data_IF_910960711413
#
_entry.id   IF_910960711413
#
_cell.length_a   1.000
_cell.length_b   1.000
_cell.length_c   1.000
_cell.angle_alpha   90.00
_cell.angle_beta   90.00
_cell.angle_gamma   90.00
#
_symmetry.space_group_name_H-M   'P 1'
#
loop_
_entity.id
_entity.type
_entity.pdbx_description
1 polymer ?
#
# COMPACT_ATOMS: atom_id res chain seq x y z
N UNK A 1 0.35 1.89 -10.81
CA UNK A 1 0.42 1.02 -9.33
C UNK A 1 0.11 1.64 -8.39
N UNK A 2 -1.51 1.02 -8.27
CA UNK A 2 -2.34 1.88 -6.82
C UNK A 2 -1.39 1.32 -5.67
N UNK A 3 -1.13 2.74 -4.51
CA UNK A 3 -0.66 2.21 -3.27
C UNK A 3 -1.95 2.52 -2.39
N UNK A 4 -2.00 2.00 -1.71
CA UNK A 4 -3.35 1.54 -0.47
C UNK A 4 -2.81 1.90 0.67
N UNK A 5 -3.37 2.85 1.17
CA UNK A 5 -3.40 2.79 2.61
C UNK A 5 -3.84 1.77 3.52
N UNK A 6 -3.46 0.69 4.86
CA UNK A 6 -3.83 -0.34 5.11
C UNK A 6 -3.83 0.24 6.96
N UNK A 7 -5.02 0.04 7.21
CA UNK A 7 -4.89 0.52 8.37
C UNK A 7 -5.17 -1.07 9.41
N UNK A 8 -4.79 -1.30 10.60
CA UNK A 8 -4.52 -2.42 11.39
C UNK A 8 -5.39 -1.78 13.08
N UNK A 9 -6.70 -2.78 13.13
CA UNK A 9 -7.72 -2.28 14.02
C UNK A 9 -6.92 -2.93 15.38
N UNK A 10 -6.06 -3.83 15.31
CA UNK A 10 -6.06 -4.84 16.47
C UNK A 10 -4.87 -3.74 17.21
N UNK A 11 -3.85 -3.25 16.40
CA UNK A 11 -2.55 -2.37 16.73
C UNK A 11 -2.87 -0.95 16.82
N UNK A 12 -3.77 -0.23 16.45
CA UNK A 12 -3.48 1.05 15.25
C UNK A 12 -2.39 1.32 14.07
N UNK A 13 -1.60 0.60 13.99
CA UNK A 13 -0.46 0.29 13.15
C UNK A 13 -1.54 0.72 11.29
N UNK A 14 -0.33 2.04 10.81
CA UNK A 14 -0.86 2.56 9.33
C UNK A 14 0.37 2.44 8.83
N UNK A 15 -0.05 1.65 7.55
CA UNK A 15 1.35 1.26 6.69
C UNK A 15 0.98 1.79 4.93
N UNK A 16 1.90 1.88 4.41
CA UNK A 16 1.43 1.89 3.21
C UNK A 16 1.53 0.54 2.28
N UNK A 17 0.79 0.10 1.08
CA UNK A 17 1.16 -0.93 0.54
C UNK A 17 0.96 -0.86 -0.52
N UNK A 18 1.33 -1.61 -1.51
CA UNK A 18 1.38 -0.89 -3.21
C UNK A 18 1.34 -2.56 -3.95
N UNK A 19 -0.23 -2.36 -4.83
CA UNK A 19 -0.28 -3.29 -6.01
C UNK A 19 0.09 -3.25 -7.09
N UNK A 20 0.54 -4.24 -7.64
CA UNK A 20 1.13 -4.32 -8.79
C UNK A 20 0.33 -4.19 -9.59
N UNK A 21 0.56 -3.36 -11.16
CA UNK A 21 -0.17 -3.40 -12.12
C UNK A 21 -0.71 -4.72 -13.09
N UNK A 22 -1.75 -4.82 -13.06
CA UNK A 22 -1.97 -6.47 -13.74
C UNK A 22 -2.14 -7.15 -12.80
N UNK A 23 -1.92 -7.12 -11.81
CA UNK A 23 -2.62 -8.19 -10.45
C UNK A 23 -3.94 -7.78 -10.10
N UNK A 24 -4.14 -8.48 -9.54
CA UNK A 24 -5.88 -8.77 -8.20
C UNK A 24 -5.40 -7.78 -6.46
N UNK A 25 -5.54 -7.32 -6.92
CA UNK A 25 -5.92 -6.81 -5.54
C UNK A 25 -5.74 -8.04 -4.59
N UNK A 26 -5.46 -7.90 -3.48
CA UNK A 26 -5.10 -8.74 -2.48
C UNK A 26 -6.73 -9.36 -1.47
N UNK A 27 -7.05 -10.26 -1.79
CA UNK A 27 -8.35 -10.59 -0.39
C UNK A 27 -8.18 -10.55 1.20
N UNK A 28 -7.05 -10.27 1.29
CA UNK A 28 -6.24 -10.56 2.82
C UNK A 28 -5.41 -9.38 2.90
N UNK A 29 -5.15 -9.01 4.40
CA UNK A 29 -4.24 -7.64 4.50
C UNK A 29 -3.50 -8.35 5.73
N UNK A 30 -2.53 -8.19 6.08
CA UNK A 30 -1.83 -8.46 7.34
C UNK A 30 -0.92 -7.30 7.43
N UNK A 31 -1.34 -7.48 9.31
CA UNK A 31 -0.28 -5.98 9.61
C UNK A 31 1.27 -6.54 9.61
N UNK A 32 2.06 -4.87 9.29
CA UNK A 32 3.46 -5.32 9.06
C UNK A 32 4.04 -5.40 10.49
N UNK A 33 3.35 -4.62 11.72
CA UNK A 33 4.04 -4.57 12.64
C UNK A 33 3.30 -5.67 13.64
N UNK A 34 2.36 -6.26 13.77
CA UNK A 34 1.30 -6.88 14.55
C UNK A 34 1.30 -8.46 13.92
N UNK A 35 1.73 -8.79 13.11
CA UNK A 35 1.00 -9.57 12.36
C UNK A 35 -0.44 -10.09 12.21
N UNK A 36 -1.43 -9.37 12.68
CA UNK A 36 -2.45 -9.37 12.61
C UNK A 36 -3.72 -9.49 11.04
N UNK A 37 -4.23 -10.38 11.32
CA UNK A 37 -4.65 -10.39 9.49
C UNK A 37 -6.06 -9.80 9.40
N UNK A 38 -6.42 -8.83 10.13
CA UNK A 38 -7.63 -7.72 10.21
C UNK A 38 -7.35 -6.44 9.53
N UNK A 39 -5.84 -6.40 8.71
CA UNK A 39 -5.48 -5.34 8.48
C UNK A 39 -6.54 -5.12 7.20
N UNK A 40 -6.85 -3.73 6.89
CA UNK A 40 -7.88 -3.16 5.40
C UNK A 40 -7.32 -2.07 4.91
N UNK A 41 -7.46 -1.94 3.92
CA UNK A 41 -7.27 -0.91 3.28
C UNK A 41 -8.38 0.16 3.71
N UNK A 42 -7.78 1.44 4.12
CA UNK A 42 -8.83 2.83 4.85
C UNK A 42 -9.32 3.11 3.64
N UNK A 43 -10.91 3.21 4.17
CA UNK A 43 -11.87 3.16 3.57
C UNK A 43 -12.42 5.05 3.22
N UNK A 44 -11.63 5.84 3.74
CA UNK A 44 -11.37 6.80 3.15
C UNK A 44 -10.23 7.53 2.37
N UNK A 45 -9.53 6.72 2.54
CA UNK A 45 -8.34 7.07 1.42
C UNK A 45 -8.49 6.14 -0.15
N UNK A 46 -8.74 7.24 -1.00
CA UNK A 46 -8.87 6.81 -2.20
C UNK A 46 -6.99 6.23 -2.50
N UNK A 47 -7.22 4.96 -3.00
CA UNK A 47 -5.43 4.70 -3.33
C UNK A 47 -4.81 5.57 -4.04
N UNK A 48 -4.14 5.51 -3.74
CA UNK A 48 -2.31 6.99 -4.74
C UNK A 48 -1.67 6.57 -5.77
N UNK A 49 -2.05 6.94 -6.68
CA UNK A 49 -0.82 6.57 -8.01
C UNK A 49 0.68 6.52 -7.55
N UNK A 50 1.22 5.29 -7.62
CA UNK A 50 2.69 5.29 -7.29
C UNK A 50 3.01 6.54 -8.27
N UNK A 51 4.25 7.20 -7.77
CA UNK A 51 4.84 8.31 -8.57
C UNK A 51 5.50 7.75 -10.02
N UNK A 52 5.88 6.44 -10.22
CA UNK A 52 6.35 6.20 -11.41
C UNK A 52 5.31 6.21 -12.59
N UNK A 53 4.46 6.02 -12.41
CA UNK A 53 3.70 6.26 -12.85
C UNK A 53 2.93 7.71 -14.01
N UNK A 54 3.44 8.54 -13.47
CA UNK A 54 3.42 10.08 -14.27
C UNK A 54 4.76 10.29 -14.70
N UNK A 55 5.43 9.58 -14.69
CA UNK A 55 6.64 9.97 -15.75
C UNK A 55 8.01 10.76 -14.46
N UNK A 56 8.89 9.97 -14.10
CA UNK A 56 10.02 10.51 -13.11
C UNK A 56 11.56 10.16 -14.11
N UNK A 57 11.88 11.35 -14.27
CA UNK A 57 13.30 11.19 -14.62
C UNK A 57 14.20 10.58 -14.54
N UNK A 58 14.22 10.01 -12.85
CA UNK A 58 15.48 9.64 -11.90
C UNK A 58 14.21 8.97 -11.05
N UNK A 59 15.13 7.70 -10.95
CA UNK A 59 14.57 6.52 -9.92
C UNK A 59 13.52 6.52 -8.85
N UNK A 60 12.63 5.98 -8.36
CA UNK A 60 12.08 6.13 -7.12
C UNK A 60 13.00 6.04 -5.56
N UNK A 61 12.95 7.24 -4.68
CA UNK A 61 13.74 6.85 -3.22
C UNK A 61 12.88 5.68 -2.67
N UNK A 62 11.80 4.89 -2.80
CA UNK A 62 11.11 3.73 -2.87
C UNK A 62 11.81 2.56 -3.43
N UNK A 63 12.46 2.13 -4.37
CA UNK A 63 13.17 0.96 -5.26
C UNK A 63 14.45 1.01 -5.12
N UNK A 64 15.29 1.91 -4.99
CA UNK A 64 16.72 2.27 -5.19
C UNK A 64 16.81 3.35 -6.40
N UNK A 65 17.65 4.83 -5.12
CA UNK A 65 17.80 5.92 -5.94
C UNK A 65 19.57 5.26 -5.49
#
# INVERSE_FOLDING_TARGET
>A
MPVYTITCPDCGHVSKSLVLNGTRTPKEWTCSKCGGRRACPDPDKVPELHPWETGHPTGCPCCGG
#
